data_IF_996545275768
#
_entry.id   IF_996545275768
#
_cell.length_a   1.000
_cell.length_b   1.000
_cell.length_c   1.000
_cell.angle_alpha   90.00
_cell.angle_beta   90.00
_cell.angle_gamma   90.00
#
_symmetry.space_group_name_H-M   'P 1'
#
loop_
_entity.id
_entity.type
_entity.pdbx_description
1 polymer ?
#
# COMPACT_ATOMS: atom_id res chain seq x y z
N UNK A 1 -13.21 17.49 -6.59
CA UNK A 1 -11.90 16.48 -6.09
C UNK A 1 -10.93 17.80 -5.81
N UNK A 2 -10.31 17.52 -4.91
CA UNK A 2 -9.17 18.21 -4.13
C UNK A 2 -7.60 17.43 -4.20
N UNK A 3 -6.68 17.62 -4.66
CA UNK A 3 -5.71 16.74 -5.18
C UNK A 3 -4.91 17.27 -4.08
N UNK A 4 -4.79 18.50 -2.92
CA UNK A 4 -4.59 18.45 -1.93
C UNK A 4 -4.79 17.68 -0.89
N UNK A 5 -5.55 17.25 -0.56
CA UNK A 5 -6.52 16.44 0.47
C UNK A 5 -5.86 14.71 0.29
N UNK A 6 -6.04 14.16 -1.48
CA UNK A 6 -5.18 13.21 -2.05
C UNK A 6 -3.97 13.02 -1.68
N UNK A 7 -3.24 14.17 -1.84
CA UNK A 7 -1.91 13.89 -1.64
C UNK A 7 -1.72 13.25 -0.38
N UNK A 8 -2.07 14.44 0.57
CA UNK A 8 -2.35 14.30 2.23
C UNK A 8 -2.49 12.72 2.72
N UNK A 9 -3.67 12.35 2.09
CA UNK A 9 -3.89 11.13 2.31
C UNK A 9 -2.63 10.17 2.30
N UNK A 10 -1.88 10.44 1.07
CA UNK A 10 -0.98 9.53 0.69
C UNK A 10 0.19 9.45 1.65
N UNK A 11 0.62 10.58 1.69
CA UNK A 11 1.44 11.16 2.88
C UNK A 11 1.35 10.74 4.12
N UNK A 12 -0.22 10.36 4.90
CA UNK A 12 -0.02 10.03 5.76
C UNK A 12 -0.14 8.28 5.92
N UNK A 13 -0.53 7.57 4.85
CA UNK A 13 -0.19 6.64 4.93
C UNK A 13 1.32 6.17 4.84
N UNK A 14 1.81 6.94 4.41
CA UNK A 14 4.04 6.65 4.31
C UNK A 14 4.34 7.03 5.72
N UNK A 15 3.88 7.86 6.89
CA UNK A 15 4.38 7.95 8.05
C UNK A 15 3.59 7.19 8.85
N UNK A 16 2.93 6.01 8.37
CA UNK A 16 2.35 4.90 9.37
C UNK A 16 1.07 5.82 10.09
N UNK A 17 0.12 6.62 9.55
CA UNK A 17 -0.68 7.28 10.39
C UNK A 17 -2.10 6.18 10.18
N UNK A 18 -3.25 6.05 10.92
CA UNK A 18 -4.17 5.60 10.76
C UNK A 18 -5.32 6.07 10.02
N UNK A 19 -5.83 6.05 9.12
CA UNK A 19 -6.68 5.89 8.36
C UNK A 19 -8.38 6.84 9.12
N UNK A 20 -8.00 6.34 10.28
CA UNK A 20 -8.97 6.91 11.44
C UNK A 20 -8.68 8.69 11.95
N UNK A 21 -6.83 9.14 11.24
CA UNK A 21 -6.40 10.48 11.93
C UNK A 21 -6.83 11.19 10.65
N UNK A 22 -7.68 11.10 9.85
CA UNK A 22 -8.07 11.87 8.69
C UNK A 22 -8.71 13.23 9.36
N UNK A 23 -7.79 14.97 9.37
CA UNK A 23 -8.36 15.94 9.70
C UNK A 23 -9.77 16.63 9.27
N UNK A 24 -10.33 15.93 7.60
CA UNK A 24 -11.33 16.20 7.37
C UNK A 24 -12.38 16.29 7.94
N UNK A 25 -13.50 17.02 7.90
CA UNK A 25 -14.84 16.13 8.18
C UNK A 25 -15.51 15.46 7.43
N UNK A 26 -16.02 14.47 8.48
CA UNK A 26 -16.35 13.27 7.58
C UNK A 26 -17.35 13.48 6.47
N UNK A 27 -18.10 14.22 6.51
CA UNK A 27 -19.37 14.89 5.58
C UNK A 27 -18.76 15.79 4.39
N UNK A 28 -16.97 16.24 4.41
CA UNK A 28 -16.48 17.19 3.57
C UNK A 28 -15.77 16.18 2.51
N UNK A 29 -16.13 16.68 1.20
CA UNK A 29 -15.05 16.38 0.10
C UNK A 29 -13.87 15.80 0.06
N UNK A 30 -13.14 16.41 0.89
CA UNK A 30 -11.58 16.76 1.53
C UNK A 30 -11.40 15.59 2.35
N UNK A 31 -12.41 15.15 3.05
CA UNK A 31 -12.36 13.94 3.60
C UNK A 31 -12.34 12.71 3.03
N UNK A 32 -13.11 12.81 1.66
CA UNK A 32 -13.42 11.62 0.68
C UNK A 32 -12.05 11.37 0.22
N UNK A 33 -11.40 12.92 -0.67
CA UNK A 33 -10.08 12.82 -1.57
C UNK A 33 -9.15 12.30 -0.11
N UNK A 34 -8.91 12.42 1.08
CA UNK A 34 -8.02 12.46 1.93
C UNK A 34 -7.73 10.73 1.61
N UNK A 35 -8.88 9.93 2.29
CA UNK A 35 -9.47 8.59 2.46
C UNK A 35 -8.84 8.02 1.09
N UNK A 36 -9.26 8.40 -0.30
CA UNK A 36 -9.06 7.53 -1.10
C UNK A 36 -7.90 7.58 -1.33
N UNK A 37 -6.71 9.00 -1.28
CA UNK A 37 -5.25 8.60 -1.07
C UNK A 37 -4.71 7.86 0.38
N UNK A 38 -5.16 7.48 1.02
CA UNK A 38 -4.48 6.86 2.23
C UNK A 38 -5.06 5.24 1.45
N UNK A 39 -5.78 5.05 0.94
CA UNK A 39 -6.91 3.89 0.53
C UNK A 39 -5.99 3.03 -0.31
N UNK A 40 -5.58 4.29 -1.26
CA UNK A 40 -4.79 3.50 -3.02
C UNK A 40 -2.96 3.64 -2.38
N UNK A 41 -2.73 3.78 -1.42
CA UNK A 41 -1.38 4.27 -1.32
C UNK A 41 -1.24 2.62 -0.46
N UNK A 42 -2.42 2.22 0.53
CA UNK A 42 -2.26 1.07 0.97
C UNK A 42 -2.68 -0.11 0.44
N UNK A 43 -3.54 0.08 -0.35
CA UNK A 43 -3.41 -0.80 -1.70
C UNK A 43 -2.31 -1.37 -2.31
N UNK A 44 -1.59 -0.37 -2.57
CA UNK A 44 -0.53 -0.50 -3.68
C UNK A 44 0.47 -0.91 -3.05
N UNK A 45 0.63 -0.79 -1.58
CA UNK A 45 2.00 -1.29 -0.41
C UNK A 45 1.40 -2.66 -0.01
N UNK A 46 0.50 -3.56 -0.19
CA UNK A 46 -0.32 -5.08 -0.46
C UNK A 46 0.20 -5.70 -1.14
N UNK A 47 0.00 -4.70 -2.38
CA UNK A 47 0.50 -5.31 -4.26
C UNK A 47 1.96 -5.85 -4.12
N UNK A 48 2.89 -5.02 -3.28
CA UNK A 48 4.12 -5.00 -3.69
C UNK A 48 4.96 -6.04 -2.64
N UNK A 49 4.28 -6.03 -0.99
CA UNK A 49 4.17 -7.31 -0.27
C UNK A 49 4.51 -8.42 -0.77
N UNK A 50 2.98 -8.78 -1.71
CA UNK A 50 2.53 -9.90 -2.49
C UNK A 50 3.06 -10.27 -3.44
N UNK A 51 4.09 -9.47 -4.25
CA UNK A 51 4.72 -9.50 -5.26
C UNK A 51 6.06 -10.19 -4.73
N UNK A 52 6.67 -9.59 -3.71
CA UNK A 52 8.14 -9.32 -3.28
C UNK A 52 7.72 -10.83 -2.35
N UNK A 53 6.70 -11.54 -1.87
CA UNK A 53 6.61 -12.83 -1.07
C UNK A 53 6.64 -13.91 -2.33
N UNK A 54 6.02 -13.51 -3.32
CA UNK A 54 5.88 -14.64 -4.09
C UNK A 54 7.27 -14.61 -5.27
N UNK A 55 8.12 -13.37 -5.52
CA UNK A 55 9.71 -13.84 -6.51
C UNK A 55 10.36 -14.54 -4.86
N UNK A 56 9.90 -14.29 -3.93
CA UNK A 56 11.16 -15.53 -2.82
C UNK A 56 10.93 -16.82 -2.97
N UNK A 57 9.41 -17.13 -2.87
CA UNK A 57 9.03 -18.29 -2.65
C UNK A 57 9.59 -18.93 -4.15
N UNK A 58 9.41 -18.32 -5.18
CA UNK A 58 9.98 -18.93 -6.64
C UNK A 58 11.67 -19.28 -6.37
N UNK A 59 12.20 -18.14 -5.98
CA UNK A 59 13.53 -18.41 -6.02
C UNK A 59 13.86 -19.70 -5.02
N UNK A 60 13.11 -19.63 -3.96
CA UNK A 60 13.99 -20.57 -3.19
C UNK A 60 13.24 -22.50 -3.84
N UNK A 61 12.25 -22.23 -4.48
CA UNK A 61 11.44 -23.76 -5.18
C UNK A 61 12.57 -23.74 -6.30
N UNK A 62 13.13 -22.55 -7.36
CA UNK A 62 14.08 -22.68 -8.09
C UNK A 62 15.45 -23.37 -7.84
N UNK A 63 16.24 -22.97 -6.29
CA UNK A 63 17.24 -23.59 -5.88
C UNK A 63 17.37 -24.87 -4.97
N UNK A 64 15.59 -25.51 -5.20
CA UNK A 64 16.11 -26.42 -4.60
C UNK A 64 16.07 -27.63 -5.57
N UNK A 65 15.19 -27.25 -6.79
CA UNK A 65 15.17 -28.29 -7.47
C UNK A 65 16.44 -28.33 -8.52
N UNK A 66 17.86 -27.56 -7.99
CA UNK A 66 18.94 -27.41 -8.69
C UNK A 66 20.29 -28.25 -7.48
N UNK A 67 19.80 -28.70 -6.57
CA UNK A 67 19.99 -29.43 -5.58
C UNK A 67 19.50 -30.72 -5.63
N UNK A 68 18.63 -31.24 -6.28
CA UNK A 68 18.31 -32.48 -6.26
C UNK A 68 18.42 -33.32 -7.54
N UNK A 69 19.12 -32.55 -8.62
CA UNK A 69 19.77 -32.88 -10.13
C UNK A 69 21.90 -32.92 -9.63
N UNK A 70 22.49 -33.03 -8.93
CA UNK A 70 23.28 -32.87 -8.84
C UNK A 70 24.00 -33.85 -7.74
#
# INVERSE_FOLDING_TARGET
MSETALAEGVAAFRRGASRTSNPFDASSEDWMCWRDGWDQANALAGHIEQGTAEAFVRAAVASRELVEDA
#
